data_IF_012651769153
#
_entry.id   IF_012651769153
#
_cell.length_a   1.000
_cell.length_b   1.000
_cell.length_c   1.000
_cell.angle_alpha   90.00
_cell.angle_beta   90.00
_cell.angle_gamma   90.00
#
_symmetry.space_group_name_H-M   'P 1'
#
loop_
_entity.id
_entity.type
_entity.pdbx_description
1 polymer ?
#
# COMPACT_ATOMS: atom_id res chain seq x y z
N UNK A 1 10.37 -3.03 9.33
CA UNK A 1 10.09 -4.35 8.75
C UNK A 1 8.55 -4.15 9.78
N UNK A 2 7.52 -5.05 9.21
CA UNK A 2 6.52 -5.37 9.80
C UNK A 2 6.85 -7.02 10.12
N UNK A 3 7.02 -7.65 11.66
CA UNK A 3 7.30 -8.83 11.88
C UNK A 3 6.69 -9.15 13.35
N UNK A 4 6.70 -10.53 13.46
CA UNK A 4 6.47 -11.03 14.71
C UNK A 4 8.13 -11.21 15.61
N UNK A 5 8.03 -11.79 17.04
CA UNK A 5 9.09 -11.52 17.60
C UNK A 5 9.57 -13.25 17.42
N UNK A 6 8.52 -14.03 17.12
CA UNK A 6 8.74 -15.51 16.98
C UNK A 6 8.33 -15.86 15.54
N UNK A 7 8.82 -17.11 15.25
CA UNK A 7 8.63 -18.26 13.99
C UNK A 7 7.19 -18.51 14.28
N UNK A 8 6.46 -18.75 12.84
CA UNK A 8 5.17 -19.41 13.04
C UNK A 8 5.88 -20.92 13.34
N UNK A 9 4.80 -21.52 14.04
CA UNK A 9 4.78 -23.07 14.45
C UNK A 9 4.07 -23.79 13.03
N UNK A 10 4.68 -24.85 12.93
CA UNK A 10 4.00 -25.86 11.72
C UNK A 10 2.46 -25.44 12.20
N UNK A 11 1.83 -25.65 10.81
CA UNK A 11 0.25 -25.68 11.00
C UNK A 11 0.21 -24.73 9.42
N UNK A 12 -0.93 -24.69 9.58
CA UNK A 12 -2.06 -23.55 8.98
C UNK A 12 -2.43 -22.25 9.51
N UNK A 13 -1.92 -21.52 8.74
CA UNK A 13 -2.18 -19.80 9.80
C UNK A 13 -2.20 -18.86 8.08
N UNK A 14 -3.15 -18.08 8.69
CA UNK A 14 -3.93 -16.36 8.45
C UNK A 14 -2.72 -15.56 8.50
N UNK A 15 -2.21 -14.95 7.72
CA UNK A 15 -1.63 -13.84 7.31
C UNK A 15 -2.40 -12.41 7.24
N UNK A 16 -2.52 -11.62 7.64
CA UNK A 16 -3.61 -10.25 7.16
C UNK A 16 -2.51 -9.37 7.14
N UNK A 17 -2.16 -8.40 6.08
CA UNK A 17 -1.28 -7.06 6.02
C UNK A 17 -3.14 -5.92 6.35
N UNK A 18 -3.05 -5.35 7.12
CA UNK A 18 -3.90 -4.03 6.62
C UNK A 18 -3.25 -2.65 6.58
N UNK A 19 -3.75 -1.85 5.64
CA UNK A 19 -3.25 -0.35 5.35
C UNK A 19 -3.98 0.75 5.68
N UNK A 20 -4.26 1.52 6.20
CA UNK A 20 -5.09 2.68 6.36
C UNK A 20 -3.84 3.75 6.17
N UNK A 21 -4.13 4.06 4.94
CA UNK A 21 -3.85 4.86 4.31
C UNK A 21 -4.43 6.80 4.81
N UNK A 22 -3.75 7.89 5.02
CA UNK A 22 -3.93 9.02 5.47
C UNK A 22 -4.50 9.87 4.36
N UNK A 23 -3.88 9.67 3.19
CA UNK A 23 -4.12 10.57 2.36
C UNK A 23 -5.67 10.72 1.56
N UNK A 24 -5.99 11.52 0.79
CA UNK A 24 -7.12 11.65 0.08
C UNK A 24 -7.41 11.07 -1.33
N UNK A 25 -5.96 10.04 -1.80
CA UNK A 25 -6.53 9.27 -2.87
C UNK A 25 -6.59 10.15 -4.26
N UNK A 26 -6.26 9.76 -5.49
CA UNK A 26 -6.20 9.65 -6.55
C UNK A 26 -7.24 10.54 -7.33
N UNK A 27 -7.83 10.77 -6.80
CA UNK A 27 -9.54 11.82 -7.18
C UNK A 27 -8.87 13.21 -7.13
N UNK A 28 -7.94 13.48 -6.59
CA UNK A 28 -7.16 15.24 -6.52
C UNK A 28 -6.35 15.45 -7.90
N UNK A 29 -6.42 14.36 -8.48
CA UNK A 29 -5.33 14.27 -9.57
C UNK A 29 -6.08 14.84 -11.10
N UNK A 30 -8.10 14.81 -11.00
CA UNK A 30 -8.86 14.83 -11.56
C UNK A 30 -8.96 16.74 -11.55
N UNK A 31 -8.35 17.11 -10.61
CA UNK A 31 -8.42 19.31 -10.09
C UNK A 31 -6.46 19.22 -10.16
N UNK A 32 -5.80 19.00 -10.93
CA UNK A 32 -4.39 19.14 -11.17
C UNK A 32 -3.91 19.60 -9.45
N UNK A 33 -3.88 18.63 -8.83
CA UNK A 33 -3.76 18.78 -7.73
C UNK A 33 -3.29 17.23 -6.92
N UNK A 34 -1.79 17.54 -6.36
CA UNK A 34 -1.17 15.93 -6.42
C UNK A 34 -1.05 15.73 -5.12
N UNK A 35 -1.80 16.88 -4.01
CA UNK A 35 -1.34 16.61 -2.69
C UNK A 35 -2.05 15.30 -1.96
N UNK A 36 -2.83 14.38 -2.17
CA UNK A 36 -4.04 13.49 -2.21
C UNK A 36 -3.07 12.54 -2.05
N UNK A 37 -1.88 11.94 -2.69
CA UNK A 37 -1.50 10.46 -3.07
C UNK A 37 0.30 10.33 -2.16
N UNK A 38 0.36 9.72 -1.95
CA UNK A 38 1.77 9.35 -1.52
C UNK A 38 2.21 9.95 -0.22
N UNK A 39 0.78 10.11 0.13
CA UNK A 39 0.75 10.30 2.04
C UNK A 39 1.51 9.24 2.98
N UNK A 40 1.03 9.24 4.43
CA UNK A 40 1.16 8.07 5.50
C UNK A 40 0.14 7.03 4.93
N UNK A 41 0.66 6.50 5.92
CA UNK A 41 -0.39 5.31 6.31
C UNK A 41 0.18 4.42 7.64
N UNK A 42 -0.69 3.53 8.21
CA UNK A 42 -0.35 2.64 9.03
C UNK A 42 -0.55 1.42 8.82
N UNK A 43 0.55 0.61 8.51
CA UNK A 43 0.15 -0.47 8.15
C UNK A 43 0.34 -1.66 9.67
N UNK A 44 -0.65 -3.04 9.69
CA UNK A 44 -0.83 -3.62 10.88
C UNK A 44 -0.94 -5.32 10.28
N UNK A 45 0.15 -6.12 10.76
CA UNK A 45 -0.12 -7.17 10.64
C UNK A 45 -0.04 -8.13 11.76
N UNK A 46 -1.55 -9.14 10.98
CA UNK A 46 -1.84 -9.85 11.84
C UNK A 46 -1.69 -11.32 11.73
N UNK A 47 -1.67 -12.21 12.67
CA UNK A 47 -0.85 -13.74 12.59
C UNK A 47 -2.40 -13.76 13.24
N UNK A 48 -3.42 -15.07 12.49
CA UNK A 48 -4.44 -15.38 12.97
C UNK A 48 -5.35 -15.07 13.67
N UNK A 49 -5.64 -13.93 12.96
CA UNK A 49 -6.22 -12.79 14.03
C UNK A 49 -5.67 -11.52 14.85
N UNK A 50 -4.44 -11.95 15.45
CA UNK A 50 -3.85 -11.95 16.58
C UNK A 50 -2.53 -10.33 16.25
N UNK A 51 -3.30 -9.09 16.45
CA UNK A 51 -1.91 -8.26 15.82
C UNK A 51 -0.59 -8.30 16.45
N UNK A 52 0.46 -8.69 15.61
CA UNK A 52 1.82 -9.09 15.91
C UNK A 52 2.79 -7.67 15.93
N UNK A 53 2.25 -6.68 14.62
CA UNK A 53 2.97 -5.30 14.40
C UNK A 53 2.27 -4.48 13.68
N UNK A 54 2.33 -3.07 14.20
CA UNK A 54 1.65 -2.10 13.73
C UNK A 54 2.95 -1.13 13.76
N UNK A 55 3.21 -0.27 12.63
CA UNK A 55 3.75 0.65 11.98
C UNK A 55 3.72 1.72 11.43
N UNK A 56 3.73 2.97 11.42
CA UNK A 56 3.56 3.88 10.69
C UNK A 56 4.35 4.05 9.80
N UNK A 57 4.16 4.11 8.43
CA UNK A 57 5.10 4.69 7.43
C UNK A 57 4.43 6.05 6.67
N UNK A 58 4.98 7.35 6.76
CA UNK A 58 5.22 8.48 7.39
C UNK A 58 4.71 8.64 4.84
N UNK A 59 5.25 7.89 4.24
CA UNK A 59 5.38 8.25 2.74
C UNK A 59 4.88 7.47 2.32
N UNK A 60 4.23 6.63 1.08
CA UNK A 60 3.89 6.07 0.25
C UNK A 60 4.56 6.24 -0.91
N UNK A 61 4.85 5.44 -1.78
CA UNK A 61 4.89 5.36 -3.20
C UNK A 61 3.16 5.97 -3.88
N UNK A 62 3.70 7.15 -4.51
CA UNK A 62 2.41 7.81 -4.93
C UNK A 62 1.38 7.21 -5.41
N UNK A 63 1.68 6.65 -7.07
CA UNK A 63 1.31 6.54 -8.27
C UNK A 63 1.62 4.42 -8.53
N UNK A 64 3.34 4.46 -9.25
CA UNK A 64 3.47 3.04 -9.37
C UNK A 64 4.48 2.63 -8.85
N UNK A 65 5.28 1.22 -8.79
CA UNK A 65 6.47 1.00 -8.74
C UNK A 65 6.87 0.33 -10.31
N UNK A 66 7.78 -0.05 -10.83
CA UNK A 66 8.52 -0.66 -12.13
C UNK A 66 7.36 -1.72 -13.07
N UNK A 67 7.06 -0.97 -13.90
CA UNK A 67 6.03 -1.40 -14.65
C UNK A 67 6.35 -3.04 -15.24
N UNK A 68 7.81 -3.32 -14.97
CA UNK A 68 7.78 -5.06 -15.66
C UNK A 68 8.07 -5.76 -13.95
N UNK A 69 7.56 -5.29 -13.24
CA UNK A 69 7.33 -5.85 -12.18
C UNK A 69 6.08 -6.73 -11.98
N UNK A 70 5.79 -7.75 -11.81
CA UNK A 70 4.61 -8.91 -11.80
C UNK A 70 4.03 -9.10 -10.38
N UNK A 71 2.94 -9.86 -10.30
CA UNK A 71 2.06 -9.76 -9.08
C UNK A 71 2.97 -11.87 -8.27
N UNK A 72 3.77 -11.76 -8.56
CA UNK A 72 4.11 -13.16 -8.54
C UNK A 72 3.53 -14.19 -7.25
N UNK A 73 2.98 -15.49 -7.05
CA UNK A 73 2.34 -16.42 -6.36
C UNK A 73 3.35 -17.19 -6.46
N UNK A 74 4.08 -18.08 -5.00
CA UNK A 74 4.63 -18.91 -4.93
C UNK A 74 5.99 -19.30 -5.13
N UNK A 75 6.79 -18.38 -5.92
CA UNK A 75 8.09 -17.88 -6.14
C UNK A 75 8.32 -16.48 -6.39
N UNK A 76 9.44 -15.79 -6.08
CA UNK A 76 10.00 -14.72 -6.57
C UNK A 76 11.36 -14.67 -7.47
N UNK A 77 11.37 -13.79 -8.59
CA UNK A 77 12.28 -14.68 -9.43
C UNK A 77 13.47 -13.92 -9.91
N UNK A 78 12.69 -12.36 -9.86
CA UNK A 78 13.50 -11.42 -10.39
C UNK A 78 14.31 -10.57 -9.28
N UNK A 79 13.70 -9.61 -8.68
CA UNK A 79 13.85 -8.66 -7.89
C UNK A 79 13.65 -8.27 -6.70
N UNK A 80 14.46 -9.03 -5.32
CA UNK A 80 14.67 -9.21 -4.46
C UNK A 80 14.10 -7.77 -3.81
N UNK A 81 12.84 -7.93 -3.10
CA UNK A 81 12.47 -6.84 -1.85
C UNK A 81 13.56 -6.12 -1.08
N UNK A 82 14.33 -7.31 -0.37
CA UNK A 82 15.65 -7.35 0.48
C UNK A 82 16.62 -7.98 0.88
N UNK A 83 17.68 -8.02 0.00
CA UNK A 83 18.53 -9.30 0.13
C UNK A 83 19.32 -9.57 1.32
N UNK A 84 19.03 -8.72 2.20
CA UNK A 84 19.51 -9.29 3.48
C UNK A 84 18.34 -10.30 3.90
N UNK A 85 17.23 -10.37 4.11
CA UNK A 85 16.07 -11.55 4.19
C UNK A 85 16.39 -12.45 3.03
N UNK A 86 15.93 -12.14 1.97
CA UNK A 86 16.06 -13.50 0.88
C UNK A 86 16.89 -12.73 -0.19
N UNK A 87 17.21 -14.11 -1.60
CA UNK A 87 17.73 -13.62 -2.61
C UNK A 87 17.05 -14.69 -3.24
N UNK A 88 16.43 -14.17 -4.83
CA UNK A 88 15.95 -14.41 -5.99
C UNK A 88 17.51 -15.64 -6.52
N UNK A 89 16.03 -16.59 -7.11
CA UNK A 89 15.00 -17.43 -6.88
C UNK A 89 14.39 -17.73 -5.87
N UNK A 90 13.53 -17.03 -5.12
CA UNK A 90 13.27 -17.44 -3.39
C UNK A 90 11.66 -18.58 -3.93
N UNK A 91 11.73 -19.75 -3.90
CA UNK A 91 10.52 -19.96 -4.04
C UNK A 91 10.00 -20.60 -2.94
N UNK A 92 8.43 -20.33 -2.29
CA UNK A 92 7.27 -20.64 -1.26
C UNK A 92 7.81 -22.08 -1.00
N UNK A 93 8.53 -22.32 0.30
CA UNK A 93 8.60 -23.79 0.98
C UNK A 93 7.23 -24.35 1.47
N UNK A 94 5.96 -23.72 1.43
CA UNK A 94 4.78 -24.12 2.33
C UNK A 94 3.15 -23.99 1.07
N UNK A 95 2.87 -24.59 1.74
CA UNK A 95 1.07 -24.60 1.00
C UNK A 95 0.41 -23.50 0.81
N UNK A 96 0.22 -22.94 0.10
CA UNK A 96 -0.28 -21.72 -0.08
C UNK A 96 -2.04 -22.10 -0.43
N UNK A 97 -2.96 -21.67 -0.52
CA UNK A 97 -4.27 -22.00 -0.08
C UNK A 97 -4.81 -21.16 -0.55
N UNK A 98 -5.14 -19.83 -0.68
CA UNK A 98 -5.75 -18.51 -0.73
C UNK A 98 -4.88 -17.56 -0.25
N UNK A 99 -5.21 -16.32 -1.79
CA UNK A 99 -4.78 -14.47 -1.35
C UNK A 99 -6.26 -14.41 -1.42
N UNK A 100 -6.57 -13.26 -0.63
CA UNK A 100 -7.68 -12.34 -0.89
C UNK A 100 -6.79 -10.94 -0.94
N UNK A 101 -7.29 -10.14 -2.09
CA UNK A 101 -6.72 -8.49 -2.17
C UNK A 101 -8.28 -7.77 -1.54
N UNK A 102 -8.98 -6.49 -1.12
CA UNK A 102 -9.45 -6.06 -0.69
C UNK A 102 -8.83 -4.66 -0.61
N UNK A 103 -9.87 -3.30 -1.69
CA UNK A 103 -9.07 -2.13 -1.73
C UNK A 103 -10.37 -1.61 -1.37
N UNK A 104 -10.18 -0.52 -0.21
CA UNK A 104 -10.84 0.51 0.03
C UNK A 104 -10.31 1.37 -0.52
N UNK A 105 -10.50 2.55 -1.62
CA UNK A 105 -10.27 3.86 -2.52
C UNK A 105 -10.93 4.84 -1.35
N UNK A 106 -9.88 5.88 -0.93
CA UNK A 106 -10.45 7.08 -0.57
C UNK A 106 -11.62 7.32 -1.75
N UNK A 107 -12.35 8.25 -1.04
CA UNK A 107 -13.36 9.05 -1.72
C UNK A 107 -13.24 10.55 -1.29
N UNK A 108 -13.09 11.21 -2.14
CA UNK A 108 -13.23 12.85 -2.14
C UNK A 108 -14.72 13.13 -1.79
N UNK A 109 -14.85 13.64 -0.58
CA UNK A 109 -16.18 14.41 0.22
C UNK A 109 -16.77 15.61 -0.98
N UNK A 110 -18.06 15.98 -1.15
CA UNK A 110 -18.53 17.27 -1.80
C UNK A 110 -17.84 18.52 -1.41
N UNK A 111 -17.30 18.45 -0.17
CA UNK A 111 -16.94 19.76 0.31
C UNK A 111 -15.22 19.76 -0.03
N UNK A 112 -14.59 18.54 -0.39
CA UNK A 112 -13.34 18.43 -0.72
C UNK A 112 -13.43 18.86 -2.37
N UNK A 113 -14.30 17.82 -2.78
CA UNK A 113 -14.63 19.02 -4.20
C UNK A 113 -14.20 20.13 -4.21
N UNK A 114 -15.64 20.68 -3.83
CA UNK A 114 -15.34 21.88 -3.90
C UNK A 114 -14.48 22.93 -3.78
N UNK A 115 -13.71 22.66 -3.06
CA UNK A 115 -12.51 22.65 -2.18
C UNK A 115 -11.51 22.63 -3.71
N UNK A 116 -10.94 21.82 -4.36
CA UNK A 116 -10.75 21.61 -5.14
C UNK A 116 -10.48 22.34 -6.64
N UNK A 117 -11.85 22.17 -6.92
CA UNK A 117 -12.49 23.22 -7.91
C UNK A 117 -12.66 24.57 -7.95
N UNK A 118 -12.50 25.22 -6.63
CA UNK A 118 -12.01 27.04 -5.88
C UNK A 118 -10.02 27.14 -6.53
N UNK A 119 -9.69 26.01 -5.89
CA UNK A 119 -8.15 26.49 -6.23
C UNK A 119 -7.84 26.16 -7.70
N UNK A 120 -7.98 25.10 -8.35
CA UNK A 120 -8.45 24.78 -9.93
C UNK A 120 -8.23 26.38 -10.59
N UNK A 121 -9.75 27.02 -10.78
CA UNK A 121 -9.59 28.41 -10.88
C UNK A 121 -9.29 29.21 -10.67
N UNK A 122 -8.68 29.25 -9.30
CA UNK A 122 -7.71 30.23 -8.90
C UNK A 122 -6.17 30.65 -9.80
N UNK A 123 -5.79 29.37 -10.02
CA UNK A 123 -4.69 28.64 -10.76
C UNK A 123 -4.88 29.13 -12.12
N UNK A 124 -5.64 28.83 -12.80
CA UNK A 124 -6.42 29.00 -14.36
C UNK A 124 -6.35 30.40 -14.42
N UNK A 125 -6.72 31.58 -13.17
CA UNK A 125 -6.76 32.83 -13.64
C UNK A 125 -5.61 33.68 -13.32
N UNK A 126 -4.53 32.87 -12.90
CA UNK A 126 -3.34 33.38 -12.40
C UNK A 126 -2.39 33.51 -13.22
N UNK A 127 -2.33 32.58 -14.38
CA UNK A 127 -1.56 32.45 -15.47
C UNK A 127 -1.83 33.20 -16.80
N UNK A 128 -2.68 34.02 -16.33
CA UNK A 128 -2.76 35.38 -17.29
C UNK A 128 -2.27 36.83 -16.86
#
# INVERSE_FOLDING_TARGET
>A
KWEAPEALSPGRHILEFDFKYDGIGLGTMAYNNFSGIGKSGTGTLKVDGRVVATRKMEKTIPIILQWDESFDIGSDTITGVNDADYTPPFPLTAQFNKLTISIDRPQLSPEEIKKLEEGLKKMEAGQE
#
